data_IF_807096720977
#
_entry.id   IF_807096720977
#
_cell.length_a   1.000
_cell.length_b   1.000
_cell.length_c   1.000
_cell.angle_alpha   90.00
_cell.angle_beta   90.00
_cell.angle_gamma   90.00
#
_symmetry.space_group_name_H-M   'P 1'
#
loop_
_entity.id
_entity.type
_entity.pdbx_description
1 polymer ?
#
# COMPACT_ATOMS: atom_id res chain seq x y z
N UNK A 1 11.14 -3.09 18.68
CA UNK A 1 11.33 -1.71 17.23
C UNK A 1 11.85 -0.78 17.95
N UNK A 2 13.21 0.06 17.36
CA UNK A 2 14.04 0.74 17.52
C UNK A 2 13.62 1.92 17.00
N UNK A 3 13.29 2.51 15.41
CA UNK A 3 12.67 3.36 14.93
C UNK A 3 11.88 2.70 13.56
N UNK A 4 10.93 3.58 12.99
CA UNK A 4 10.12 3.64 12.08
C UNK A 4 10.37 5.12 11.12
N UNK A 5 10.15 4.88 10.04
CA UNK A 5 9.69 6.00 9.02
C UNK A 5 9.15 5.42 8.37
N UNK A 6 8.64 6.04 7.12
CA UNK A 6 7.74 6.15 5.88
C UNK A 6 8.33 5.16 4.77
N UNK A 7 9.34 4.59 5.07
CA UNK A 7 10.54 3.40 4.30
C UNK A 7 10.74 2.43 4.66
N UNK A 8 10.96 2.46 6.06
CA UNK A 8 11.34 0.85 7.04
C UNK A 8 11.40 1.16 7.99
N UNK A 9 11.73 0.22 8.97
CA UNK A 9 11.61 0.14 10.49
C UNK A 9 12.84 -0.73 10.46
N UNK A 10 14.00 -0.41 12.11
CA UNK A 10 15.10 -1.00 12.16
C UNK A 10 14.07 -1.69 13.52
N UNK A 11 14.97 -2.65 13.80
CA UNK A 11 14.08 -3.63 14.57
C UNK A 11 14.87 -4.91 15.71
N UNK A 12 14.89 -4.87 16.60
CA UNK A 12 15.64 -6.14 17.19
C UNK A 12 14.87 -7.11 17.41
N UNK A 13 15.01 -8.49 17.28
CA UNK A 13 14.67 -9.70 17.75
C UNK A 13 15.10 -9.82 18.09
N UNK A 14 14.62 -10.36 19.55
CA UNK A 14 15.22 -11.97 20.87
C UNK A 14 14.94 -13.08 21.09
N UNK A 15 16.18 -13.34 21.18
CA UNK A 15 15.39 -15.22 21.75
C UNK A 15 16.52 -15.82 22.62
N UNK A 16 15.59 -15.66 23.82
CA UNK A 16 16.38 -16.07 25.08
C UNK A 16 17.26 -14.50 25.36
N UNK A 17 18.54 -14.60 25.61
CA UNK A 17 19.90 -13.70 25.85
C UNK A 17 20.08 -12.86 24.26
N UNK A 18 19.65 -14.03 23.59
CA UNK A 18 20.57 -13.59 21.89
C UNK A 18 19.97 -12.16 21.44
N UNK A 19 20.35 -11.47 20.10
CA UNK A 19 19.60 -10.16 19.90
C UNK A 19 20.12 -10.42 18.71
N UNK A 20 19.02 -9.92 17.82
CA UNK A 20 19.15 -10.08 16.00
C UNK A 20 18.92 -8.49 15.41
N UNK A 21 19.55 -7.76 15.11
CA UNK A 21 19.02 -6.90 14.33
C UNK A 21 18.68 -6.93 12.94
N UNK A 22 17.76 -6.27 12.38
CA UNK A 22 17.26 -5.85 11.37
C UNK A 22 17.25 -4.92 10.85
N UNK A 23 17.12 -4.35 9.03
CA UNK A 23 16.46 -3.33 8.94
C UNK A 23 15.20 -4.29 8.13
N UNK A 24 13.82 -3.48 8.23
CA UNK A 24 12.69 -4.47 7.32
C UNK A 24 12.28 -2.93 6.59
N UNK A 25 12.62 -3.24 5.26
CA UNK A 25 12.89 -2.46 4.03
C UNK A 25 11.26 -2.30 3.75
N UNK A 26 10.49 -2.44 4.93
CA UNK A 26 8.79 -2.00 4.25
C UNK A 26 8.15 -0.93 5.52
N UNK A 27 7.68 -0.56 4.95
CA UNK A 27 6.89 0.53 6.66
C UNK A 27 5.53 -0.53 6.96
N UNK A 28 5.05 0.04 8.12
CA UNK A 28 3.98 -0.32 8.40
C UNK A 28 3.94 -1.18 9.68
N UNK A 29 3.86 -1.40 10.91
CA UNK A 29 3.94 -2.42 11.87
C UNK A 29 3.68 -3.97 11.76
N UNK A 30 2.38 -4.07 10.77
CA UNK A 30 2.88 -5.66 10.35
C UNK A 30 3.77 -6.20 9.59
N UNK A 31 4.12 -5.74 8.93
CA UNK A 31 5.53 -5.67 8.32
C UNK A 31 6.75 -6.56 9.70
N UNK A 32 6.35 -6.41 10.41
CA UNK A 32 7.50 -6.20 11.42
C UNK A 32 7.21 -7.60 11.95
N UNK A 33 5.66 -7.34 12.64
CA UNK A 33 4.84 -8.81 12.90
C UNK A 33 5.30 -10.30 11.73
N UNK A 34 5.40 -9.71 10.19
CA UNK A 34 5.65 -10.66 9.07
C UNK A 34 7.25 -11.25 9.18
N UNK A 35 8.39 -10.02 9.64
CA UNK A 35 9.76 -10.23 9.82
C UNK A 35 10.11 -11.38 11.16
N UNK A 36 8.95 -11.17 12.03
CA UNK A 36 8.86 -12.00 13.59
C UNK A 36 8.65 -13.69 13.59
N UNK A 37 7.46 -13.63 12.27
CA UNK A 37 6.80 -14.57 12.28
C UNK A 37 8.31 -15.46 11.31
N UNK A 38 8.87 -14.54 10.27
CA UNK A 38 10.38 -15.33 9.44
C UNK A 38 11.14 -15.57 10.19
N UNK A 39 11.44 -15.30 11.28
CA UNK A 39 12.70 -15.61 12.20
C UNK A 39 12.42 -16.70 12.96
N UNK A 40 10.88 -16.87 13.21
CA UNK A 40 10.82 -17.62 14.16
C UNK A 40 10.25 -19.23 13.25
N UNK A 41 9.98 -19.29 11.92
CA UNK A 41 9.99 -20.31 11.00
C UNK A 41 11.94 -20.50 11.11
N UNK A 42 12.75 -19.45 10.25
CA UNK A 42 13.73 -19.76 10.24
C UNK A 42 14.56 -20.69 11.96
N UNK A 43 13.98 -20.20 13.19
CA UNK A 43 14.47 -21.26 14.26
C UNK A 43 14.10 -22.02 14.02
N UNK A 44 13.02 -22.84 13.88
CA UNK A 44 12.10 -23.66 13.94
C UNK A 44 12.37 -25.15 12.98
N UNK A 45 12.56 -24.49 11.52
CA UNK A 45 13.88 -25.65 10.83
C UNK A 45 15.42 -25.42 11.01
N UNK A 46 16.00 -24.78 11.98
CA UNK A 46 17.70 -24.96 12.24
C UNK A 46 18.07 -23.75 11.35
N UNK A 47 17.56 -22.86 11.14
CA UNK A 47 18.20 -21.59 10.16
C UNK A 47 19.07 -21.16 11.35
N UNK A 48 20.70 -20.74 11.24
CA UNK A 48 20.95 -19.69 11.74
C UNK A 48 20.47 -18.44 11.46
N UNK A 49 19.98 -17.53 12.87
CA UNK A 49 19.19 -16.56 12.95
C UNK A 49 20.05 -15.21 12.65
N UNK A 50 21.10 -15.49 12.47
CA UNK A 50 21.87 -14.30 12.06
C UNK A 50 21.97 -14.46 10.71
N UNK A 51 22.04 -15.29 9.66
CA UNK A 51 21.87 -15.44 8.68
C UNK A 51 20.60 -14.95 8.24
N UNK A 52 18.83 -15.26 8.78
CA UNK A 52 17.87 -14.90 8.64
C UNK A 52 17.71 -13.45 9.00
N UNK A 53 18.35 -12.51 9.72
CA UNK A 53 18.31 -11.06 9.82
C UNK A 53 19.33 -10.96 9.09
N UNK A 54 19.90 -11.08 8.44
CA UNK A 54 20.62 -10.54 7.18
C UNK A 54 20.03 -10.51 6.00
N UNK A 55 19.44 -11.77 6.41
CA UNK A 55 18.71 -11.68 4.48
C UNK A 55 16.86 -10.64 4.26
N UNK A 56 16.73 -10.59 5.90
CA UNK A 56 15.25 -9.65 6.34
C UNK A 56 16.11 -8.27 5.71
N UNK A 57 17.25 -7.81 6.07
CA UNK A 57 17.64 -6.50 5.50
C UNK A 57 18.18 -6.04 4.45
N UNK A 58 18.32 -7.15 3.93
CA UNK A 58 19.01 -7.69 2.18
C UNK A 58 17.34 -7.77 1.56
N UNK A 59 16.29 -7.89 1.94
CA UNK A 59 15.50 -8.13 1.42
C UNK A 59 14.62 -6.81 0.93
N UNK A 60 14.32 -6.98 -0.85
CA UNK A 60 13.86 -5.87 -1.31
C UNK A 60 12.45 -6.37 -1.66
N UNK A 61 11.06 -5.67 -1.53
CA UNK A 61 9.73 -5.86 -1.77
C UNK A 61 9.50 -6.40 -3.08
N UNK A 62 9.22 -7.52 -2.99
CA UNK A 62 8.36 -7.33 -4.91
C UNK A 62 7.06 -6.89 -5.09
N UNK A 63 6.84 -6.61 -6.14
CA UNK A 63 5.31 -6.27 -6.58
C UNK A 63 4.90 -6.45 -5.94
N UNK A 64 3.33 -5.63 -6.03
CA UNK A 64 2.36 -5.52 -5.52
C UNK A 64 2.48 -4.41 -4.06
N UNK A 65 3.91 -4.41 -3.06
CA UNK A 65 3.72 -4.73 -1.74
C UNK A 65 4.44 -3.22 -1.74
N UNK A 66 4.01 -1.64 -1.41
CA UNK A 66 4.74 -0.48 -1.65
C UNK A 66 5.74 -0.64 -2.67
N UNK A 67 4.63 -0.71 -3.83
CA UNK A 67 5.99 -1.09 -4.98
C UNK A 67 6.17 0.87 -5.78
N UNK A 68 7.08 1.30 -5.55
CA UNK A 68 7.74 2.44 -5.90
C UNK A 68 7.80 3.12 -7.40
N UNK A 69 7.05 4.46 -7.59
CA UNK A 69 7.19 4.88 -9.25
C UNK A 69 7.43 6.07 -8.61
N UNK A 70 8.60 6.82 -9.29
CA UNK A 70 8.23 8.37 -9.79
C UNK A 70 7.75 9.02 -10.65
N UNK A 71 7.45 9.45 -11.17
CA UNK A 71 7.32 10.32 -12.16
C UNK A 71 6.73 11.79 -12.04
N UNK A 72 7.36 12.67 -12.89
CA UNK A 72 7.03 14.23 -12.90
C UNK A 72 7.83 14.71 -11.42
N UNK A 73 8.91 13.58 -10.46
CA UNK A 73 9.20 14.24 -9.37
C UNK A 73 8.09 14.02 -8.41
N UNK A 74 6.80 13.31 -8.91
CA UNK A 74 5.81 13.24 -7.77
C UNK A 74 5.94 11.15 -7.36
N UNK A 75 6.25 11.39 -6.09
CA UNK A 75 6.27 10.09 -5.38
C UNK A 75 4.90 8.74 -5.64
N UNK A 76 4.49 7.76 -6.61
CA UNK A 76 3.84 6.89 -6.46
C UNK A 76 3.94 5.55 -5.69
N UNK A 77 2.94 5.06 -4.71
CA UNK A 77 3.30 4.16 -3.39
C UNK A 77 1.91 3.41 -4.32
N UNK A 78 2.46 2.29 -4.82
CA UNK A 78 1.30 1.07 -4.98
C UNK A 78 1.66 -0.02 -4.11
N UNK A 79 -0.22 -0.29 -3.35
CA UNK A 79 -0.48 -1.26 -2.38
C UNK A 79 -1.50 -2.08 -2.31
N UNK A 80 -1.27 -3.65 -2.89
CA UNK A 80 -2.34 -4.28 -2.94
C UNK A 80 -3.04 -4.44 -2.08
N UNK A 81 -4.51 -4.15 -1.94
CA UNK A 81 -5.49 -4.73 -1.11
C UNK A 81 -6.57 -5.95 -1.63
N UNK A 82 -6.74 -6.52 -0.53
CA UNK A 82 -7.37 -7.77 -0.59
C UNK A 82 -9.12 -8.29 -0.08
N UNK A 83 -8.77 -7.20 1.03
CA UNK A 83 -9.05 -7.52 2.22
C UNK A 83 -9.54 -6.75 3.40
N UNK A 84 -10.65 -6.27 4.28
CA UNK A 84 -10.87 -5.03 5.24
C UNK A 84 -9.41 -5.26 6.21
N UNK A 85 -8.96 -6.11 6.53
CA UNK A 85 -7.75 -6.26 7.69
C UNK A 85 -6.62 -5.51 7.11
N UNK A 86 -6.13 -6.53 5.63
CA UNK A 86 -5.07 -5.67 4.67
C UNK A 86 -5.37 -4.33 4.65
N UNK A 87 -6.18 -3.91 3.97
CA UNK A 87 -6.81 -2.59 3.56
C UNK A 87 -6.36 -1.49 5.12
N UNK A 88 -7.30 -1.96 6.30
CA UNK A 88 -6.79 -1.02 7.56
C UNK A 88 -5.86 -0.96 8.00
N UNK A 89 -4.37 -2.22 7.67
CA UNK A 89 -3.47 -2.07 7.91
C UNK A 89 -2.34 -0.74 7.09
N UNK A 90 -3.00 -0.74 6.10
CA UNK A 90 -2.33 0.30 5.09
C UNK A 90 -3.15 1.55 5.58
N UNK A 91 -4.44 1.90 5.59
CA UNK A 91 -4.71 3.20 6.23
C UNK A 91 -4.00 3.40 7.47
N UNK A 92 -4.00 1.99 8.83
CA UNK A 92 -3.22 2.64 9.86
C UNK A 92 -1.86 3.28 9.81
N UNK A 93 -1.00 2.78 8.54
CA UNK A 93 0.41 3.06 7.84
C UNK A 93 0.08 4.95 7.37
N UNK A 94 -1.10 4.92 6.58
CA UNK A 94 -1.22 6.39 6.03
C UNK A 94 -1.81 7.32 7.56
N UNK A 95 -2.56 6.77 7.77
CA UNK A 95 -3.41 7.66 9.18
C UNK A 95 -1.63 8.62 10.45
N UNK A 96 -0.60 7.88 10.33
CA UNK A 96 0.94 8.09 10.60
C UNK A 96 1.31 9.46 9.90
N UNK A 97 0.77 10.47 8.90
CA UNK A 97 1.28 10.80 7.51
C UNK A 97 1.32 12.14 8.16
N UNK A 98 2.10 12.95 8.31
CA UNK A 98 2.06 14.70 8.34
C UNK A 98 2.41 15.30 7.15
N UNK A 99 2.18 15.02 6.16
CA UNK A 99 2.50 15.87 4.99
C UNK A 99 1.20 15.68 4.05
N UNK A 100 0.64 16.54 3.54
CA UNK A 100 -0.29 16.04 2.30
C UNK A 100 -0.01 15.15 1.74
N UNK A 101 -1.32 14.38 1.05
CA UNK A 101 -0.95 13.48 0.48
C UNK A 101 -2.34 12.92 -0.88
N UNK A 102 -1.95 12.51 -1.73
CA UNK A 102 -3.53 11.90 -2.90
C UNK A 102 -3.75 10.14 -2.44
N UNK A 103 -4.68 10.00 -1.92
CA UNK A 103 -5.12 8.53 -1.97
C UNK A 103 -6.00 8.09 -3.43
N UNK A 104 -5.62 7.01 -4.01
CA UNK A 104 -6.32 6.33 -5.12
C UNK A 104 -6.27 5.27 -4.43
N UNK A 105 -7.93 4.97 -5.18
CA UNK A 105 -8.56 3.22 -4.68
C UNK A 105 -8.61 2.79 -6.44
N UNK A 106 -8.26 1.64 -6.51
CA UNK A 106 -8.68 0.98 -7.70
C UNK A 106 -9.39 -0.41 -7.35
N UNK A 107 -10.69 -0.43 -7.23
CA UNK A 107 -11.48 -1.19 -6.69
C UNK A 107 -12.11 -2.27 -7.88
N UNK A 108 -11.69 -3.65 -7.93
CA UNK A 108 -12.14 -4.63 -9.43
C UNK A 108 -12.88 -5.90 -8.31
N UNK A 109 -13.74 -6.30 -9.29
CA UNK A 109 -14.80 -7.54 -9.00
C UNK A 109 -14.16 -8.78 -10.06
N UNK A 110 -13.47 -8.85 -10.60
CA UNK A 110 -13.03 -9.72 -11.64
C UNK A 110 -12.80 -11.02 -10.50
N UNK A 111 -13.11 -12.25 -11.52
CA UNK A 111 -12.71 -13.86 -10.85
C UNK A 111 -11.36 -13.75 -9.79
N UNK A 112 -9.92 -13.33 -9.67
CA UNK A 112 -9.00 -13.44 -8.87
C UNK A 112 -8.84 -12.19 -8.13
N UNK A 113 -9.98 -11.47 -8.00
CA UNK A 113 -10.14 -10.15 -6.94
C UNK A 113 -11.29 -10.72 -6.01
N UNK A 114 -12.21 -11.13 -6.33
CA UNK A 114 -13.35 -12.11 -5.75
C UNK A 114 -14.33 -11.15 -6.18
N UNK A 115 -15.40 -11.94 -6.45
CA UNK A 115 -16.90 -11.16 -6.68
C UNK A 115 -17.78 -10.11 -5.83
N UNK A 116 -17.16 -10.39 -4.56
CA UNK A 116 -18.38 -10.05 -3.07
C UNK A 116 -16.87 -8.87 -3.04
N UNK A 117 -17.25 -7.79 -3.20
CA UNK A 117 -16.89 -6.33 -2.69
C UNK A 117 -17.38 -5.63 -1.60
N UNK A 118 -18.28 -6.80 -0.67
CA UNK A 118 -18.90 -6.25 0.43
C UNK A 118 -18.29 -5.72 1.46
N UNK A 119 -16.95 -6.55 1.38
CA UNK A 119 -15.76 -5.89 2.15
C UNK A 119 -15.51 -4.42 2.47
N UNK A 120 -15.38 -4.02 1.90
CA UNK A 120 -15.31 -2.70 1.62
C UNK A 120 -15.98 -1.80 3.04
N UNK A 121 -17.22 -2.05 3.13
CA UNK A 121 -17.65 -1.49 4.19
C UNK A 121 -17.34 -1.93 5.73
N UNK A 122 -16.83 -2.82 5.86
CA UNK A 122 -15.70 -3.59 6.78
C UNK A 122 -14.05 -2.31 6.93
N UNK A 123 -13.94 -1.84 6.28
CA UNK A 123 -12.95 -1.12 6.27
C UNK A 123 -13.02 0.68 7.26
N UNK A 124 -11.74 1.41 7.71
CA UNK A 124 -12.19 2.24 8.32
C UNK A 124 -12.07 3.56 7.49
N UNK A 125 -12.49 3.67 6.55
CA UNK A 125 -12.24 4.81 5.80
C UNK A 125 -12.60 5.76 6.59
N UNK A 126 -13.54 5.92 7.41
CA UNK A 126 -13.64 6.96 8.38
C UNK A 126 -11.97 7.44 8.66
N UNK A 127 -11.44 6.91 9.89
CA UNK A 127 -10.01 7.65 9.56
C UNK A 127 -9.42 8.28 8.98
N UNK A 128 -9.32 7.98 7.49
CA UNK A 128 -8.49 8.33 6.93
C UNK A 128 -9.61 9.61 6.15
N UNK A 129 -11.01 9.54 6.54
CA UNK A 129 -11.42 11.34 5.81
C UNK A 129 -11.14 11.96 7.15
N UNK A 130 -11.47 11.29 8.44
CA UNK A 130 -11.03 12.39 9.68
C UNK A 130 -9.56 13.10 9.74
N UNK A 131 -8.59 12.68 8.51
CA UNK A 131 -7.27 13.69 8.32
C UNK A 131 -7.45 14.84 7.62
N UNK A 132 -8.94 15.26 7.32
CA UNK A 132 -8.97 16.54 6.68
C UNK A 132 -8.15 17.15 5.76
N UNK A 133 -7.19 18.02 6.02
CA UNK A 133 -6.53 18.53 4.95
C UNK A 133 -4.98 17.59 4.72
N UNK A 134 -4.74 16.94 5.29
CA UNK A 134 -3.81 15.93 4.98
C UNK A 134 -4.12 14.92 3.67
N UNK A 135 -5.77 14.77 3.97
CA UNK A 135 -6.12 14.09 2.53
C UNK A 135 -6.30 14.87 1.32
N UNK A 136 -5.32 15.22 0.70
CA UNK A 136 -5.95 16.07 -0.59
C UNK A 136 -6.71 15.65 -1.23
N UNK A 137 -6.85 14.76 -1.67
CA UNK A 137 -7.88 14.26 -2.72
C UNK A 137 -8.07 12.88 -2.90
N UNK A 138 -9.54 12.35 -3.06
CA UNK A 138 -9.50 10.75 -3.40
C UNK A 138 -9.90 10.64 -5.21
N UNK A 139 -8.95 9.84 -5.45
CA UNK A 139 -9.26 9.61 -6.80
C UNK A 139 -10.20 7.71 -6.90
N UNK A 140 -10.79 7.54 -7.47
CA UNK A 140 -10.99 6.43 -7.73
C UNK A 140 -10.96 5.92 -9.40
N UNK A 141 -10.63 3.92 -9.48
CA UNK A 141 -10.86 3.85 -10.59
C UNK A 141 -11.17 2.14 -10.50
N UNK A 142 -11.21 1.54 -11.41
CA UNK A 142 -11.93 0.20 -11.36
C UNK A 142 -13.13 0.00 -12.07
N UNK A 143 -13.63 -1.22 -12.42
CA UNK A 143 -14.96 -1.51 -12.67
C UNK A 143 -16.35 -1.29 -11.43
N UNK A 144 -15.37 -1.17 -10.00
CA UNK A 144 -16.75 -1.24 -8.82
C UNK A 144 -15.59 0.37 -8.39
N UNK A 145 -15.79 1.10 -9.12
CA UNK A 145 -15.32 2.21 -8.60
C UNK A 145 -16.60 3.31 -8.16
N UNK A 146 -17.79 3.20 -8.70
CA UNK A 146 -18.67 3.67 -7.95
C UNK A 146 -19.19 3.55 -6.80
N UNK A 147 -19.43 2.19 -6.47
CA UNK A 147 -19.34 1.42 -5.42
C UNK A 147 -18.12 1.99 -3.93
N UNK A 148 -17.35 2.13 -4.48
CA UNK A 148 -16.12 3.00 -3.98
C UNK A 148 -16.36 4.79 -3.31
N UNK A 149 -17.26 5.27 -4.41
CA UNK A 149 -17.32 6.80 -4.32
C UNK A 149 -18.57 6.77 -2.90
N UNK A 150 -19.58 5.81 -2.81
CA UNK A 150 -20.59 5.51 -2.33
C UNK A 150 -20.27 5.19 -1.11
N UNK A 151 -19.01 4.66 -0.65
CA UNK A 151 -18.21 4.11 0.13
C UNK A 151 -17.81 5.67 1.26
N UNK A 152 -16.88 6.01 0.23
CA UNK A 152 -16.44 7.42 0.41
C UNK A 152 -17.48 8.56 1.01
N UNK A 153 -18.43 8.47 0.38
CA UNK A 153 -19.46 9.54 0.68
C UNK A 153 -20.11 9.01 1.90
N UNK A 154 -20.68 7.77 2.48
CA UNK A 154 -21.32 7.51 3.73
C UNK A 154 -20.05 7.45 4.74
N UNK A 155 -18.82 7.89 4.48
CA UNK A 155 -17.25 8.12 5.49
C UNK A 155 -17.69 9.67 6.14
N UNK A 156 -18.29 10.32 4.86
CA UNK A 156 -18.40 12.25 4.99
C UNK A 156 -17.13 12.08 4.25
N UNK A 157 -16.87 12.13 3.23
CA UNK A 157 -15.82 12.81 2.45
C UNK A 157 -16.36 13.61 1.70
N UNK A 158 -15.58 15.13 1.65
CA UNK A 158 -16.08 16.45 0.63
C UNK A 158 -16.22 15.62 -0.24
N UNK A 159 -17.48 15.94 -1.26
CA UNK A 159 -17.25 15.26 -2.71
C UNK A 159 -16.63 16.16 -3.80
N UNK A 160 -16.19 17.80 -3.14
CA UNK A 160 -15.26 17.96 -4.40
C UNK A 160 -13.42 17.60 -4.08
N UNK A 161 -13.63 16.70 -2.83
CA UNK A 161 -12.34 15.79 -2.83
C UNK A 161 -12.38 14.56 -3.55
N UNK A 162 -14.02 14.26 -4.07
CA UNK A 162 -13.59 12.92 -4.80
C UNK A 162 -13.86 13.26 -6.37
N UNK A 163 -13.27 12.44 -7.50
CA UNK A 163 -13.09 12.06 -8.57
C UNK A 163 -12.97 10.62 -9.07
N UNK A 164 -13.72 10.06 -9.97
CA UNK A 164 -13.81 8.68 -10.14
C UNK A 164 -13.49 9.13 -11.56
N UNK A 165 -12.34 8.76 -11.87
CA UNK A 165 -11.24 8.68 -13.17
C UNK A 165 -11.03 7.29 -13.83
N UNK A 166 -11.97 6.54 -14.77
CA UNK A 166 -11.90 5.38 -15.41
C UNK A 166 -10.82 4.58 -15.46
N UNK A 167 -9.75 5.30 -17.07
CA UNK A 167 -8.71 5.10 -17.24
C UNK A 167 -7.66 5.19 -16.66
N UNK A 168 -6.89 4.20 -16.27
CA UNK A 168 -5.38 3.48 -15.99
C UNK A 168 -4.24 4.73 -16.12
N UNK A 169 -4.21 5.50 -17.27
CA UNK A 169 -3.21 6.38 -18.00
C UNK A 169 -3.78 7.88 -17.26
N UNK A 170 -5.43 7.57 -17.51
CA UNK A 170 -5.68 9.35 -17.23
C UNK A 170 -5.59 9.30 -15.72
N UNK A 171 -6.09 8.32 -14.53
CA UNK A 171 -5.71 8.14 -13.16
C UNK A 171 -4.09 8.57 -12.81
N UNK A 172 -3.28 7.93 -13.54
CA UNK A 172 -1.98 8.01 -13.26
C UNK A 172 -1.26 9.55 -13.53
N UNK A 173 -1.97 10.50 -14.77
CA UNK A 173 -1.61 11.56 -15.06
C UNK A 173 -2.51 12.50 -13.71
N UNK A 174 -3.81 12.00 -13.47
CA UNK A 174 -4.87 12.98 -12.45
C UNK A 174 -3.46 12.34 -11.20
N UNK A 175 -3.39 11.54 -10.64
CA UNK A 175 -2.16 11.93 -9.38
C UNK A 175 -1.19 12.23 -9.44
N UNK A 176 -0.14 12.46 -10.50
CA UNK A 176 0.89 13.13 -10.98
C UNK A 176 0.72 14.92 -10.92
N UNK A 177 -0.62 15.47 -11.29
CA UNK A 177 -1.33 16.71 -11.47
C UNK A 177 -0.92 17.38 -10.50
N UNK A 178 -1.61 16.48 -8.71
CA UNK A 178 -2.24 16.73 -7.89
C UNK A 178 -0.18 17.36 -7.43
N UNK A 179 0.75 16.66 -7.53
CA UNK A 179 1.91 17.31 -7.07
C UNK A 179 2.35 16.57 -5.91
N UNK A 180 1.45 16.20 -5.41
CA UNK A 180 1.70 15.68 -4.10
C UNK A 180 2.11 14.04 -3.62
N UNK A 181 2.60 13.42 -2.97
CA UNK A 181 2.83 11.62 -2.73
C UNK A 181 1.51 11.42 -3.12
N UNK A 182 1.31 10.32 -3.47
CA UNK A 182 0.39 9.33 -4.24
C UNK A 182 -0.13 8.15 -3.37
N UNK A 183 -0.96 7.28 -2.87
CA UNK A 183 -0.72 6.22 -2.66
C UNK A 183 -2.01 5.19 -2.92
N UNK A 184 -2.02 4.46 -3.64
CA UNK A 184 -2.94 3.48 -5.04
C UNK A 184 -2.80 2.24 -3.94
N UNK A 185 -4.35 2.25 -4.24
CA UNK A 185 -4.45 0.69 -3.40
C UNK A 185 -5.66 0.11 -4.18
N UNK A 186 -4.87 -0.29 -5.04
CA UNK A 186 -5.64 -1.67 -6.26
C UNK A 186 -5.92 -2.69 -5.65
N UNK A 187 -7.19 -3.53 -6.45
CA UNK A 187 -7.23 -4.88 -6.25
C UNK A 187 -6.48 -5.70 -7.42
N UNK A 188 -6.35 -7.07 -7.17
CA UNK A 188 -5.39 -7.63 -7.75
C UNK A 188 -5.62 -7.67 -9.38
N UNK A 189 -6.26 -7.56 -10.17
CA UNK A 189 -6.49 -7.43 -11.77
C UNK A 189 -6.61 -6.17 -11.84
N UNK A 190 -7.20 -5.06 -11.11
CA UNK A 190 -6.48 -3.72 -11.51
C UNK A 190 -5.11 -3.36 -11.18
N UNK A 191 -4.82 -3.60 -10.02
CA UNK A 191 -2.69 -3.96 -10.06
C UNK A 191 -2.02 -4.34 -11.53
N UNK A 192 -2.82 -5.56 -11.50
CA UNK A 192 -1.30 -5.56 -12.96
C UNK A 192 -2.06 -4.86 -14.15
N UNK A 193 -3.35 -4.58 -14.53
CA UNK A 193 -3.35 -3.44 -15.18
C UNK A 193 -3.11 -2.38 -15.28
N UNK A 194 -3.03 -1.53 -13.97
CA UNK A 194 -2.30 -0.06 -13.91
C UNK A 194 -0.92 0.01 -13.86
N UNK A 195 -0.01 -1.56 -13.10
CA UNK A 195 1.07 -1.49 -13.45
C UNK A 195 1.31 -1.34 -14.91
N UNK A 196 0.71 -2.46 -15.74
CA UNK A 196 1.48 -2.30 -16.82
C UNK A 196 1.28 -1.24 -17.72
N UNK A 197 0.19 -0.48 -17.78
CA UNK A 197 -0.22 1.07 -18.24
C UNK A 197 0.75 2.18 -17.77
N UNK A 198 1.18 1.91 -16.33
CA UNK A 198 2.49 2.89 -16.10
C UNK A 198 3.88 2.57 -17.08
N UNK A 199 4.05 1.24 -16.55
CA UNK A 199 5.29 0.52 -17.39
C UNK A 199 5.99 1.16 -18.95
N UNK A 200 4.10 0.83 -19.90
CA UNK A 200 4.10 1.46 -21.23
C UNK A 200 4.38 2.58 -21.57
N UNK A 201 4.06 3.73 -20.49
CA UNK A 201 3.45 4.72 -20.50
C UNK A 201 4.86 6.15 -20.19
N UNK A 202 5.32 5.46 -18.96
CA UNK A 202 6.23 6.24 -18.22
C UNK A 202 7.55 5.47 -17.90
N UNK A 203 8.17 4.92 -19.20
CA UNK A 203 9.10 3.59 -18.92
C UNK A 203 10.07 2.75 -18.06
N UNK A 204 8.52 2.54 -16.91
CA UNK A 204 9.31 1.77 -16.32
C UNK A 204 9.51 -0.07 -16.48
N UNK A 205 10.28 -0.83 -16.07
CA UNK A 205 10.25 -1.92 -16.53
C UNK A 205 8.98 -3.08 -15.90
N UNK A 206 8.74 -3.81 -17.40
CA UNK A 206 7.82 -4.74 -17.23
C UNK A 206 7.67 -5.39 -16.31
N UNK A 207 6.59 -6.32 -15.93
CA UNK A 207 6.31 -6.78 -14.91
C UNK A 207 7.33 -8.49 -14.57
N UNK A 208 7.71 -8.84 -16.04
CA UNK A 208 8.11 -9.90 -16.02
C UNK A 208 9.86 -9.80 -16.16
N UNK A 209 10.58 -8.21 -16.45
CA UNK A 209 11.99 -8.36 -15.85
C UNK A 209 12.79 -7.67 -14.94
#
# INVERSE_FOLDING_TARGET
>A
MISSDAERSRVVFRDGDASYEATINLPGGYNIYNACSTMACGKAVGLDLQVVSKSLSAFACGFGRMEKFEIDNVPLRMILIKNPAGCNQVLNFLTEMTEPFTFAVCLSDRTQDGRDISWIWDVDIERLVQMGDLLDHVLLSGNRADEMAIRFQYAGLPMEKLEVVRDYLDLTKACVARKKPCYIMPTYTAMLSLRSTISKHFGFKAFWE
#
